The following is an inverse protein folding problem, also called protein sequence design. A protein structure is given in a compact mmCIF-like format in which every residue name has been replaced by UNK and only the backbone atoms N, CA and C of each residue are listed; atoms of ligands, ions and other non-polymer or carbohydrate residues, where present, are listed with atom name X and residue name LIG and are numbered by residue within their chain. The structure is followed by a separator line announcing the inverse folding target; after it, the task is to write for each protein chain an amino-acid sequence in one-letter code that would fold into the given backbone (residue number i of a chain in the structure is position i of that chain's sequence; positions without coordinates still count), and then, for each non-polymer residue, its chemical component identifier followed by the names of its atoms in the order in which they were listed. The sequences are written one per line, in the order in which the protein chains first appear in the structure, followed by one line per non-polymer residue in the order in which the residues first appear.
data_IF_271524401403
#
_entry.id   IF_271524401403
#
_cell.length_a   1.000
_cell.length_b   1.000
_cell.length_c   1.000
_cell.angle_alpha   90.00
_cell.angle_beta   90.00
_cell.angle_gamma   90.00
#
_symmetry.space_group_name_H-M   'P 1'
#
loop_
_entity.id
_entity.type
_entity.pdbx_description
1 polymer ?
#
# COMPACT_ATOMS: atom_id res chain seq x y z
N UNK A 1 20.63 1.17 20.53
CA UNK A 1 20.34 0.66 18.60
C UNK A 1 19.78 2.36 18.32
N UNK A 2 19.73 2.93 17.38
CA UNK A 2 19.09 4.25 17.51
C UNK A 2 17.87 3.70 16.47
N UNK A 3 16.84 4.38 17.12
CA UNK A 3 15.26 4.08 16.67
C UNK A 3 14.95 4.05 15.24
N UNK A 4 15.87 4.65 14.15
CA UNK A 4 15.72 4.60 13.41
C UNK A 4 16.56 3.72 12.54
N UNK A 5 17.51 2.64 13.16
CA UNK A 5 17.59 1.49 12.41
C UNK A 5 16.86 0.43 12.46
N UNK A 6 16.06 0.91 13.77
CA UNK A 6 15.57 -0.28 14.13
C UNK A 6 13.93 -0.33 13.32
N UNK A 7 13.34 1.25 13.00
CA UNK A 7 12.52 1.17 12.13
C UNK A 7 12.91 0.66 10.78
N UNK A 8 13.83 1.29 9.97
CA UNK A 8 14.07 0.33 8.34
C UNK A 8 14.31 -0.56 8.36
N UNK A 9 14.51 -1.52 9.68
CA UNK A 9 14.60 -3.27 10.03
C UNK A 9 13.48 -3.43 10.34
N UNK A 10 12.49 -3.16 10.96
CA UNK A 10 11.30 -3.63 10.89
C UNK A 10 10.24 -3.04 9.66
N UNK A 11 10.04 -2.29 8.67
CA UNK A 11 10.09 -1.84 7.43
C UNK A 11 10.45 -3.07 6.82
N UNK A 12 11.90 -3.43 6.41
CA UNK A 12 12.29 -4.31 5.61
C UNK A 12 11.59 -5.89 5.96
N UNK A 13 12.00 -5.90 7.23
CA UNK A 13 11.27 -7.41 7.00
C UNK A 13 9.75 -7.59 7.00
N UNK A 14 8.98 -6.09 7.58
CA UNK A 14 7.84 -6.42 7.32
C UNK A 14 7.04 -6.74 5.45
N UNK A 15 8.54 -5.89 4.37
CA UNK A 15 8.21 -5.77 3.29
C UNK A 15 8.40 -7.21 2.68
N UNK A 16 9.59 -7.80 3.66
CA UNK A 16 8.89 -9.15 3.06
C UNK A 16 7.60 -10.15 3.06
N UNK A 17 7.57 -9.78 4.31
CA UNK A 17 6.11 -10.76 4.54
C UNK A 17 4.78 -10.30 3.66
N UNK A 18 5.13 -8.56 3.67
CA UNK A 18 3.52 -8.61 2.29
C UNK A 18 4.09 -8.95 0.71
N UNK A 19 5.48 -8.95 0.85
CA UNK A 19 5.84 -9.56 -0.14
C UNK A 19 5.34 -10.59 -0.67
N UNK A 20 5.63 -11.69 0.24
CA UNK A 20 4.74 -12.93 0.12
C UNK A 20 3.63 -13.31 -0.17
N UNK A 21 2.54 -12.29 0.91
CA UNK A 21 1.26 -12.51 1.26
C UNK A 21 0.85 -11.73 -0.06
N UNK A 22 1.19 -10.67 -0.54
CA UNK A 22 0.82 -9.58 -1.92
C UNK A 22 0.59 -10.78 -3.36
N UNK A 23 1.39 -11.66 -2.90
CA UNK A 23 1.14 -12.64 -3.86
C UNK A 23 0.08 -13.88 -4.00
N UNK A 24 0.24 -14.33 -2.43
CA UNK A 24 -0.73 -15.64 -1.88
C UNK A 24 -1.74 -15.56 -1.82
N UNK A 25 -2.23 -14.53 -1.06
CA UNK A 25 -3.03 -14.54 0.28
C UNK A 25 -4.74 -15.12 -0.54
N UNK A 26 -4.77 -14.23 -1.60
CA UNK A 26 -6.38 -14.98 -2.51
C UNK A 26 -6.18 -16.28 -2.69
N UNK A 27 -4.97 -16.71 -3.54
CA UNK A 27 -5.09 -18.04 -3.97
C UNK A 27 -5.05 -19.36 -2.87
N UNK A 28 -3.90 -18.86 -1.96
CA UNK A 28 -4.45 -19.63 -1.01
C UNK A 28 -5.80 -20.12 -0.22
N UNK A 29 -6.96 -19.02 0.00
CA UNK A 29 -7.09 -18.78 0.87
C UNK A 29 -8.55 -19.77 -0.19
N UNK A 30 -8.37 -19.37 -1.62
CA UNK A 30 -9.50 -20.40 -2.87
C UNK A 30 -9.01 -21.96 -2.41
N UNK A 31 -7.73 -22.45 -2.23
CA UNK A 31 -7.09 -23.49 -2.34
C UNK A 31 -7.07 -24.14 -1.45
N UNK A 32 -7.33 -22.97 -0.39
CA UNK A 32 -8.22 -24.07 0.89
C UNK A 32 -9.14 -24.41 1.43
N UNK A 33 -10.30 -23.87 0.35
CA UNK A 33 -11.64 -24.39 0.01
C UNK A 33 -12.43 -23.27 0.36
N UNK A 34 -12.14 -22.07 0.36
CA UNK A 34 -13.05 -20.76 0.04
C UNK A 34 -13.60 -20.72 -1.34
N UNK A 35 -14.46 -19.95 -1.39
CA UNK A 35 -15.11 -19.55 -2.91
C UNK A 35 -14.41 -18.22 -3.08
N UNK A 36 -14.06 -18.28 -4.51
CA UNK A 36 -13.27 -16.74 -4.82
C UNK A 36 -14.14 -15.59 -4.29
N UNK A 37 -15.18 -15.66 -4.40
CA UNK A 37 -16.44 -14.50 -3.91
C UNK A 37 -15.81 -14.32 -1.98
N UNK A 38 -16.03 -15.46 -1.16
CA UNK A 38 -15.28 -15.18 0.13
C UNK A 38 -13.98 -15.09 -0.03
N UNK A 39 -13.07 -15.34 -0.42
CA UNK A 39 -11.93 -15.30 -0.16
C UNK A 39 -11.69 -13.29 -0.08
N UNK A 40 -12.29 -12.49 -1.29
CA UNK A 40 -12.52 -11.57 -1.97
C UNK A 40 -13.07 -10.50 -0.55
N UNK A 41 -14.20 -11.22 -0.12
CA UNK A 41 -14.42 -11.09 1.03
C UNK A 41 -13.96 -11.01 2.13
N UNK A 42 -12.75 -11.52 2.19
CA UNK A 42 -11.79 -11.68 3.57
C UNK A 42 -11.10 -10.53 3.06
N UNK A 43 -10.29 -10.59 2.06
CA UNK A 43 -9.41 -9.22 1.31
C UNK A 43 -10.16 -7.76 1.72
N UNK A 44 -11.55 -7.79 1.31
CA UNK A 44 -12.01 -6.48 1.47
C UNK A 44 -12.59 -6.29 3.24
N UNK A 45 -12.29 -7.01 4.25
CA UNK A 45 -12.46 -7.17 5.62
C UNK A 45 -10.91 -7.27 6.03
N UNK A 46 -10.12 -7.50 5.54
CA UNK A 46 -8.99 -7.39 6.14
C UNK A 46 -8.19 -5.63 5.39
N UNK A 47 -8.73 -5.16 4.92
CA UNK A 47 -8.65 -3.89 4.20
C UNK A 47 -9.56 -2.90 5.68
N UNK A 48 -10.87 -2.64 5.20
CA UNK A 48 -11.81 -2.09 5.84
C UNK A 48 -11.12 -2.51 7.39
N UNK A 49 -11.31 -3.27 7.92
CA UNK A 49 -10.63 -3.50 9.54
C UNK A 49 -9.65 -2.75 9.96
N UNK A 50 -8.04 -3.19 9.15
CA UNK A 50 -7.64 -2.16 9.26
C UNK A 50 -7.38 -0.79 8.98
N UNK A 51 -7.99 -0.35 8.13
CA UNK A 51 -8.14 0.88 8.21
C UNK A 51 -9.26 1.84 8.86
N UNK A 52 -10.17 0.61 9.66
CA UNK A 52 -10.87 1.23 10.54
C UNK A 52 -10.34 1.29 11.94
N UNK A 53 -9.45 0.44 12.38
CA UNK A 53 -8.52 0.07 13.26
C UNK A 53 -7.14 1.32 13.30
N UNK A 54 -6.97 1.85 12.44
CA UNK A 54 -6.07 3.15 11.86
C UNK A 54 -6.78 4.26 12.53
N UNK A 55 -8.06 4.18 11.78
CA UNK A 55 -8.38 6.07 12.15
C UNK A 55 -9.09 5.43 13.20
N UNK A 56 -9.37 4.96 13.79
CA UNK A 56 -10.25 4.80 15.37
C UNK A 56 -9.39 4.84 16.21
N UNK A 57 -8.05 4.26 16.39
CA UNK A 57 -6.80 4.68 17.37
C UNK A 57 -5.59 5.59 16.98
N UNK A 58 -5.70 5.92 16.11
CA UNK A 58 -4.92 7.51 15.75
C UNK A 58 -5.74 8.59 15.94
N UNK A 59 -7.17 8.46 15.73
CA UNK A 59 -7.73 9.70 16.39
C UNK A 59 -8.04 9.70 18.29
N UNK A 60 -8.22 8.71 18.61
CA UNK A 60 -8.71 8.37 19.94
C UNK A 60 -7.54 8.62 20.96
N UNK A 61 -6.34 7.92 20.44
CA UNK A 61 -4.92 8.03 21.36
C UNK A 61 -3.67 8.59 21.09
N UNK A 62 -3.65 9.14 19.86
CA UNK A 62 -2.72 10.16 19.39
C UNK A 62 -1.00 9.02 19.16
N UNK A 63 -0.07 10.01 18.68
CA UNK A 63 0.97 9.70 18.71
C UNK A 63 1.65 9.09 20.21
N UNK A 64 1.31 9.76 21.61
CA UNK A 64 2.09 9.42 22.67
C UNK A 64 1.49 7.34 22.79
N UNK A 65 0.90 6.44 22.27
CA UNK A 65 0.99 5.07 22.69
C UNK A 65 1.40 4.59 21.39
N UNK A 66 2.59 4.97 20.68
CA UNK A 66 3.14 4.39 19.21
C UNK A 66 3.70 3.20 19.39
N UNK A 67 4.61 2.89 20.98
CA UNK A 67 5.41 1.85 20.66
C UNK A 67 4.09 0.55 21.24
N UNK A 68 3.28 1.02 22.04
CA UNK A 68 2.14 -0.23 22.36
C UNK A 68 0.90 -0.78 21.18
N UNK A 69 0.62 0.28 20.24
CA UNK A 69 0.13 -0.07 18.74
C UNK A 69 0.93 -1.00 18.13
N UNK A 70 1.99 -0.63 18.21
CA UNK A 70 3.16 -0.95 17.07
C UNK A 70 3.49 -2.76 17.77
N UNK A 71 3.29 -2.81 18.77
CA UNK A 71 3.31 -4.04 19.32
C UNK A 71 2.41 -4.79 19.45
N UNK A 72 0.84 -4.32 19.18
CA UNK A 72 -0.25 -4.72 19.04
C UNK A 72 -0.09 -5.41 18.09
N UNK A 73 0.10 -4.41 16.85
CA UNK A 73 -0.11 -4.73 15.63
C UNK A 73 1.19 -6.12 15.20
N UNK A 74 1.65 -5.77 15.71
CA UNK A 74 2.87 -6.95 15.67
C UNK A 74 3.31 -8.71 15.65
N UNK A 75 1.78 -8.28 16.94
CA UNK A 75 1.64 -9.73 17.28
C UNK A 75 0.45 -10.07 17.01
N UNK A 76 0.04 -8.97 16.16
CA UNK A 76 -1.51 -9.51 15.65
C UNK A 76 -1.11 -10.13 14.11
N UNK A 77 0.27 -9.72 13.68
CA UNK A 77 0.10 -10.28 12.09
C UNK A 77 0.89 -11.68 12.15
N UNK A 78 1.80 -11.77 13.51
CA UNK A 78 2.24 -12.95 13.48
C UNK A 78 1.39 -13.93 13.95
N UNK A 79 0.25 -13.94 15.08
CA UNK A 79 -1.09 -14.67 15.27
C UNK A 79 -1.70 -15.25 13.91
N UNK A 80 -1.53 -13.60 13.34
CA UNK A 80 -2.57 -14.15 11.78
C UNK A 80 -1.80 -14.48 11.07
N UNK A 81 -0.42 -15.13 10.73
CA UNK A 81 0.47 -15.67 9.86
C UNK A 81 0.53 -17.14 10.42
N UNK A 82 0.52 -17.06 11.78
CA UNK A 82 0.91 -18.44 12.38
C UNK A 82 -0.59 -19.35 12.25
N UNK A 83 -1.86 -18.51 12.47
CA UNK A 83 -3.29 -19.34 12.33
C UNK A 83 -3.68 -19.61 10.88
N UNK A 84 -3.57 -18.23 9.52
CA UNK A 84 -3.27 -18.59 8.31
C UNK A 84 -2.61 -20.46 8.09
N UNK A 85 -1.52 -20.86 8.68
CA UNK A 85 -0.73 -21.78 8.68
C UNK A 85 -1.15 -22.83 9.20
N UNK A 86 -1.11 -22.57 10.43
CA UNK A 86 -1.44 -23.98 11.15
C UNK A 86 -3.15 -24.51 11.28
N UNK A 87 -4.06 -23.77 10.98
CA UNK A 87 -5.34 -23.95 11.18
C UNK A 87 -6.01 -24.47 9.61
N UNK A 88 -6.56 -25.58 9.82
CA UNK A 88 -6.97 -26.19 8.78
C UNK A 88 -8.43 -25.77 8.46
N UNK A 89 -9.46 -25.59 8.89
CA UNK A 89 -10.77 -24.77 8.21
C UNK A 89 -10.37 -23.84 7.69
N UNK A 90 -11.13 -23.19 6.54
CA UNK A 90 -10.93 -22.08 5.68
C UNK A 90 -11.67 -21.20 6.44
N UNK A 91 -12.61 -20.73 6.63
CA UNK A 91 -13.19 -19.43 7.55
C UNK A 91 -12.41 -19.17 8.43
N UNK A 92 -11.93 -20.02 9.53
CA UNK A 92 -10.78 -19.72 10.28
C UNK A 92 -9.53 -18.71 9.33
N UNK A 93 -8.65 -19.44 8.44
CA UNK A 93 -7.76 -19.22 7.90
C UNK A 93 -8.29 -17.68 7.41
N UNK A 94 -9.50 -17.76 6.93
CA UNK A 94 -9.90 -16.53 6.39
C UNK A 94 -9.94 -15.30 7.33
N UNK A 95 -10.51 -15.94 8.62
CA UNK A 95 -10.40 -14.94 9.78
C UNK A 95 -8.94 -14.29 10.38
N UNK A 96 -8.00 -15.38 10.15
CA UNK A 96 -6.46 -15.31 10.39
C UNK A 96 -5.87 -14.18 9.78
N UNK A 97 -6.10 -13.95 8.34
CA UNK A 97 -5.68 -13.50 7.34
C UNK A 97 -6.30 -11.81 7.41
N UNK A 98 -7.86 -11.67 7.95
CA UNK A 98 -7.89 -10.60 8.68
C UNK A 98 -7.13 -9.65 9.30
N UNK A 99 -7.24 -10.85 10.82
CA UNK A 99 -6.29 -10.13 12.25
C UNK A 99 -4.82 -9.84 11.84
N UNK A 100 -4.10 -10.74 10.54
CA UNK A 100 -2.93 -10.22 10.16
C UNK A 100 -2.59 -9.56 9.64
N UNK A 101 -4.08 -8.49 9.05
CA UNK A 101 -4.44 -7.44 7.79
C UNK A 101 -3.07 -7.98 6.88
N UNK A 102 -2.99 -9.32 6.65
CA UNK A 102 -2.29 -9.66 5.19
C UNK A 102 -3.09 -9.26 4.04
N UNK A 103 -2.30 -8.05 3.43
CA UNK A 103 -3.04 -7.47 2.29
C UNK A 103 -2.53 -8.50 1.41
N UNK A 104 -3.03 -7.66 0.51
CA UNK A 104 -2.54 -8.07 -1.33
C UNK A 104 -1.83 -6.74 -1.72
N UNK A 105 -1.40 -6.23 -1.48
CA UNK A 105 -0.24 -5.57 -1.71
C UNK A 105 0.87 -5.30 -1.02
N UNK A 106 2.11 -5.14 -1.95
CA UNK A 106 3.69 -5.26 -1.19
C UNK A 106 3.61 -3.94 -0.21
N UNK A 107 2.85 -2.61 -0.84
CA UNK A 107 2.89 -1.41 0.17
C UNK A 107 2.17 -1.40 1.51
N UNK A 108 3.17 -1.45 2.63
CA UNK A 108 2.61 -1.79 3.81
C UNK A 108 2.13 -0.13 4.56
N UNK A 109 0.86 0.22 4.21
CA UNK A 109 0.35 1.51 4.15
C UNK A 109 -0.91 1.77 4.73
N UNK A 110 -1.08 0.59 6.13
CA UNK A 110 -2.53 1.09 7.19
C UNK A 110 -1.80 1.16 8.53
N UNK A 111 -1.60 0.40 9.11
CA UNK A 111 -1.63 -0.24 11.03
C UNK A 111 0.23 0.30 11.24
N UNK A 112 1.16 0.23 10.68
CA UNK A 112 2.08 0.23 10.75
C UNK A 112 2.63 1.89 10.39
N UNK A 113 2.59 2.20 9.10
CA UNK A 113 2.73 3.46 8.98
C UNK A 113 2.52 4.74 9.54
N UNK A 114 1.01 4.56 9.84
CA UNK A 114 0.66 5.26 11.10
C UNK A 114 1.10 5.59 12.26
N UNK A 115 1.80 5.12 12.50
CA UNK A 115 2.70 5.69 13.71
C UNK A 115 4.06 5.71 13.32
N UNK A 116 4.70 4.44 12.13
CA UNK A 116 6.44 5.06 12.19
C UNK A 116 7.14 5.97 11.39
N UNK A 117 5.83 6.60 10.60
CA UNK A 117 6.25 7.54 9.92
C UNK A 117 5.83 9.22 10.52
N UNK A 118 5.06 9.40 11.37
CA UNK A 118 5.61 10.74 12.09
C UNK A 118 6.55 10.38 13.16
N UNK A 119 7.47 9.17 13.29
CA UNK A 119 8.69 8.90 13.96
C UNK A 119 9.88 9.53 13.45
N UNK A 120 9.66 8.76 12.13
CA UNK A 120 10.85 9.15 10.83
C UNK A 120 10.60 10.63 10.48
N UNK A 121 9.42 11.31 10.76
CA UNK A 121 9.20 12.85 10.38
C UNK A 121 9.78 13.54 11.26
N UNK A 122 9.86 13.38 12.59
CA UNK A 122 9.65 13.84 13.65
C UNK A 122 11.36 14.06 13.97
N UNK A 123 12.63 13.47 12.95
CA UNK A 123 13.81 13.38 13.16
C UNK A 123 14.24 14.51 12.91
N UNK A 124 14.98 15.38 13.67
CA UNK A 124 15.98 16.68 13.18
C UNK A 124 16.22 16.97 11.96
N UNK A 125 16.20 17.23 10.57
CA UNK A 125 17.05 16.76 9.92
C UNK A 125 16.08 18.46 8.49
N UNK A 126 16.79 18.42 7.78
CA UNK A 126 16.75 19.54 6.16
C UNK A 126 15.49 18.37 5.57
N UNK A 127 14.14 19.56 5.23
CA UNK A 127 13.25 18.88 4.61
C UNK A 127 13.45 18.06 3.20
N UNK A 128 14.93 18.38 2.60
CA UNK A 128 15.47 17.65 1.58
C UNK A 128 15.99 15.98 1.99
N UNK A 129 16.89 15.75 3.44
CA UNK A 129 17.02 15.03 4.05
C UNK A 129 15.54 13.80 4.60
N UNK A 130 14.79 14.32 4.57
CA UNK A 130 13.53 13.78 5.07
C UNK A 130 13.03 13.16 3.98
N UNK A 131 12.83 13.84 2.49
CA UNK A 131 12.10 13.36 1.53
C UNK A 131 13.36 12.26 0.93
N UNK A 132 14.41 12.15 1.05
CA UNK A 132 15.16 11.59 1.21
C UNK A 132 15.24 9.86 1.69
N UNK A 133 15.07 10.36 3.20
CA UNK A 133 14.90 9.09 4.18
C UNK A 133 13.48 8.35 3.72
N UNK A 134 12.34 8.88 3.24
CA UNK A 134 10.96 8.24 3.12
C UNK A 134 11.34 7.49 2.07
N UNK A 135 12.10 8.33 0.77
CA UNK A 135 12.09 7.35 -0.49
C UNK A 135 13.28 6.22 -0.32
N UNK A 136 13.81 6.38 0.55
CA UNK A 136 14.82 5.34 1.25
C UNK A 136 14.18 4.24 1.89
N UNK A 137 13.16 4.55 3.06
CA UNK A 137 12.19 3.71 3.52
C UNK A 137 11.10 2.92 3.05
N UNK A 138 10.53 3.67 1.86
CA UNK A 138 9.51 3.09 0.84
C UNK A 138 10.45 2.02 0.20
N UNK A 139 11.55 2.26 -0.72
CA UNK A 139 12.80 1.47 -1.62
C UNK A 139 13.30 0.08 -0.85
N UNK A 140 13.17 0.29 0.64
CA UNK A 140 13.78 -1.08 1.48
C UNK A 140 12.51 -2.09 1.15
N UNK A 141 11.54 -0.87 1.73
CA UNK A 141 10.11 -1.70 1.78
C UNK A 141 9.73 -2.37 0.60
N UNK A 142 10.33 -2.36 -0.55
CA UNK A 142 9.85 -3.04 -1.92
C UNK A 142 10.99 -3.96 -2.56
N UNK A 143 12.12 -3.36 -1.92
CA UNK A 143 13.27 -4.79 -2.36
C UNK A 143 12.89 -5.87 -1.77
N UNK A 144 12.49 -5.52 -0.66
CA UNK A 144 12.40 -6.51 0.73
C UNK A 144 11.02 -7.72 0.04
N UNK A 145 10.56 -6.61 -0.07
CA UNK A 145 8.69 -7.54 -0.43
C UNK A 145 9.35 -8.58 -1.86
N UNK A 146 10.27 -7.83 -3.51
CA UNK A 146 10.50 -8.69 -4.26
C UNK A 146 11.45 -9.91 -3.87
N UNK A 147 12.37 -9.85 -2.61
CA UNK A 147 12.89 -11.14 -1.72
C UNK A 147 11.69 -12.19 -1.49
N UNK A 148 10.85 -11.16 -0.79
CA UNK A 148 9.31 -11.83 -0.19
C UNK A 148 8.76 -12.92 -1.71
N UNK A 149 8.14 -12.08 -2.48
CA UNK A 149 7.96 -13.21 -3.37
C UNK A 149 8.71 -14.10 -4.27
N UNK A 150 10.18 -13.83 -4.31
CA UNK A 150 11.05 -14.92 -4.64
C UNK A 150 11.27 -16.06 -3.90
N UNK A 151 10.80 -15.59 -2.44
CA UNK A 151 10.75 -16.91 -1.63
C UNK A 151 9.44 -17.80 -2.29
N UNK A 152 8.79 -18.08 -2.61
CA UNK A 152 7.82 -18.67 -3.10
C UNK A 152 8.21 -19.98 -4.07
N UNK A 153 9.33 -19.77 -4.84
CA UNK A 153 10.46 -20.49 -5.56
C UNK A 153 10.84 -21.50 -4.60
N UNK A 154 11.47 -20.81 -2.90
CA UNK A 154 11.50 -22.38 -1.97
C UNK A 154 10.06 -23.54 -1.61
N UNK A 155 9.30 -22.67 -2.06
CA UNK A 155 8.05 -23.71 -1.27
C UNK A 155 7.15 -22.98 -0.57
N UNK A 156 5.76 -22.93 -0.38
CA UNK A 156 4.50 -22.62 0.29
C UNK A 156 5.31 -22.79 1.92
N UNK A 157 5.43 -23.79 2.10
CA UNK A 157 5.99 -23.92 3.92
C UNK A 157 7.17 -23.01 4.30
N UNK A 158 8.35 -23.26 3.63
CA UNK A 158 9.89 -22.63 4.01
C UNK A 158 9.01 -21.16 3.88
N UNK A 159 7.93 -20.37 2.99
CA UNK A 159 7.86 -18.87 2.77
C UNK A 159 6.96 -18.38 4.41
N UNK A 160 6.15 -19.97 4.61
CA UNK A 160 5.49 -18.95 5.68
C UNK A 160 6.02 -18.98 7.33
N UNK A 161 7.07 -20.20 7.10
CA UNK A 161 7.97 -20.27 8.16
C UNK A 161 9.27 -19.42 8.74
N UNK A 162 9.59 -18.59 7.09
CA UNK A 162 10.31 -17.81 7.05
C UNK A 162 9.61 -16.15 7.46
N UNK A 163 8.26 -16.23 7.04
CA UNK A 163 7.47 -14.83 7.40
C UNK A 163 6.99 -14.74 9.13
N UNK A 164 6.80 -16.16 9.82
CA UNK A 164 6.44 -16.18 10.76
C UNK A 164 8.46 -15.91 11.69
N UNK A 165 9.32 -16.05 11.03
CA UNK A 165 10.38 -15.79 12.03
C UNK A 165 10.64 -14.19 12.25
N UNK A 166 10.08 -13.55 10.68
CA UNK A 166 10.36 -12.23 10.68
C UNK A 166 9.27 -11.64 10.95
N UNK A 167 8.04 -12.16 11.01
CA UNK A 167 6.98 -11.89 12.16
C UNK A 167 7.46 -11.40 13.82
N UNK A 168 8.13 -12.92 14.41
CA UNK A 168 8.33 -12.50 15.38
C UNK A 168 10.07 -11.48 15.22
N UNK A 169 10.77 -11.57 14.99
CA UNK A 169 11.87 -10.59 14.83
C UNK A 169 11.38 -8.71 14.89
N UNK A 170 10.04 -8.50 13.82
CA UNK A 170 9.11 -7.02 14.07
C UNK A 170 8.81 -7.12 15.47
N UNK A 171 8.36 -8.50 15.67
CA UNK A 171 7.55 -7.86 17.44
C UNK A 171 8.97 -7.30 18.60
N UNK A 172 10.41 -8.70 18.39
CA UNK A 172 11.34 -8.20 19.21
C UNK A 172 11.73 -7.03 18.72
N UNK A 173 11.88 -6.38 17.96
CA UNK A 173 12.74 -5.57 17.30
C UNK A 173 11.47 -4.01 17.94
N UNK A 174 10.18 -4.22 18.00
CA UNK A 174 9.31 -3.25 18.81
C UNK A 174 9.71 -2.95 20.23
N UNK A 175 9.84 -3.84 20.70
CA UNK A 175 9.92 -4.30 22.12
C UNK A 175 11.57 -3.62 22.81
N UNK A 176 12.42 -3.36 21.92
CA UNK A 176 13.87 -2.87 21.72
C UNK A 176 13.48 -1.16 21.76
N UNK A 177 12.95 -0.34 21.12
CA UNK A 177 12.40 0.96 20.99
C UNK A 177 11.93 1.65 22.16
N UNK A 178 12.77 2.11 22.81
CA UNK A 178 11.93 2.95 23.96
C UNK A 178 10.86 3.44 23.77
N UNK A 179 10.13 3.68 24.61
CA UNK A 179 8.59 4.43 25.12
C UNK A 179 8.83 6.05 24.29
N UNK A 180 8.07 6.09 23.31
CA UNK A 180 8.13 7.49 22.84
C UNK A 180 6.86 8.14 23.41
N UNK A 181 7.64 9.41 24.52
CA UNK A 181 6.96 10.30 24.65
C UNK A 181 6.45 11.46 23.96
N UNK A 182 5.39 10.63 23.01
CA UNK A 182 4.81 11.56 22.11
C UNK A 182 3.73 13.12 23.00
N UNK A 183 4.01 13.94 22.66
CA UNK A 183 3.57 14.86 22.84
C UNK A 183 2.33 14.84 22.41
N UNK A 184 1.38 14.61 23.90
CA UNK A 184 -0.37 14.99 23.64
C UNK A 184 -0.64 16.26 23.15
N UNK A 185 -0.57 15.83 21.60
CA UNK A 185 -0.64 16.87 20.47
C UNK A 185 -2.81 17.09 20.70
N UNK A 186 -2.87 17.76 22.23
CA UNK A 186 -4.15 18.61 22.72
C UNK A 186 -4.22 19.34 21.40
N UNK A 187 -4.77 19.57 20.13
CA UNK A 187 -5.24 20.60 19.42
C UNK A 187 -5.24 21.80 19.59
N UNK A 188 -5.05 22.76 20.19
CA UNK A 188 -4.97 24.08 19.87
C UNK A 188 -5.95 25.55 19.85
N UNK A 189 -6.44 24.94 18.11
CA UNK A 189 -7.20 25.50 17.80
C UNK A 189 -8.35 24.84 16.52
N UNK A 190 -9.26 25.09 16.53
CA UNK A 190 -10.32 24.07 15.45
C UNK A 190 -9.84 24.02 14.14
N UNK A 191 -9.61 23.26 13.02
CA UNK A 191 -9.43 22.74 12.01
C UNK A 191 -10.13 24.08 10.96
N UNK A 192 -9.15 25.10 10.20
CA UNK A 192 -9.35 25.57 9.66
C UNK A 192 -10.77 25.60 8.50
N UNK A 193 -11.39 26.26 7.96
CA UNK A 193 -12.08 26.29 6.78
C UNK A 193 -12.09 25.89 5.67
N UNK A 194 -10.87 26.10 5.36
CA UNK A 194 -10.18 26.14 4.40
C UNK A 194 -8.93 24.48 3.77
N UNK A 195 -8.52 24.35 5.32
CA UNK A 195 -7.95 22.72 5.56
C UNK A 195 -9.23 21.71 5.55
N UNK A 196 -10.44 22.33 5.99
CA UNK A 196 -11.24 20.93 6.05
C UNK A 196 -12.06 21.26 4.37
N UNK A 197 -11.77 22.01 3.95
CA UNK A 197 -12.10 22.30 2.37
C UNK A 197 -11.46 21.40 1.57
N UNK A 198 -10.24 21.56 1.58
CA UNK A 198 -9.44 20.53 0.75
C UNK A 198 -9.27 19.67 1.67
N UNK A 199 -9.47 18.82 2.70
CA UNK A 199 -9.33 17.45 2.94
C UNK A 199 -10.76 16.76 2.51
N UNK A 200 -12.01 17.31 2.51
CA UNK A 200 -13.45 16.95 1.67
C UNK A 200 -12.90 16.73 0.55
N UNK A 201 -12.39 17.81 -0.47
CA UNK A 201 -12.16 17.65 -1.85
C UNK A 201 -11.11 16.70 -2.49
N UNK A 202 -9.99 16.74 -1.40
CA UNK A 202 -8.82 16.06 -1.88
C UNK A 202 -9.30 14.48 -1.48
N UNK A 203 -9.83 14.02 -0.23
CA UNK A 203 -10.69 12.98 0.30
C UNK A 203 -11.15 12.35 -0.56
N UNK A 204 -12.49 13.34 -1.59
CA UNK A 204 -13.82 12.44 -2.53
C UNK A 204 -12.88 12.20 -3.29
N UNK A 205 -11.60 12.77 -4.07
CA UNK A 205 -10.89 12.46 -5.40
C UNK A 205 -10.05 11.15 -5.01
N UNK A 206 -9.20 11.50 -4.03
CA UNK A 206 -8.46 10.09 -3.45
C UNK A 206 -8.81 8.99 -3.68
N UNK A 207 -10.68 9.12 -2.84
CA UNK A 207 -11.72 7.94 -2.94
C UNK A 207 -12.17 7.33 -4.45
N UNK A 208 -11.94 8.07 -5.39
CA UNK A 208 -12.41 7.57 -6.70
C UNK A 208 -10.92 6.65 -7.06
N UNK A 209 -10.12 6.85 -7.09
CA UNK A 209 -8.64 6.10 -7.67
C UNK A 209 -8.73 5.36 -6.27
N UNK A 210 -8.76 5.27 -5.37
CA UNK A 210 -8.98 3.81 -4.33
C UNK A 210 -9.96 2.77 -4.91
N UNK A 211 -10.75 3.41 -4.91
CA UNK A 211 -11.83 2.53 -5.57
C UNK A 211 -11.57 1.46 -6.70
N UNK A 212 -10.69 2.43 -7.77
CA UNK A 212 -10.49 1.87 -8.69
C UNK A 212 -9.50 0.85 -8.72
N UNK A 213 -8.90 1.38 -7.61
CA UNK A 213 -7.15 0.83 -7.19
C UNK A 213 -7.44 -0.74 -6.45
N UNK A 214 -8.89 -0.59 -5.60
CA UNK A 214 -9.20 -2.04 -5.00
C UNK A 214 -9.78 -3.38 -5.94
N UNK A 215 -9.62 -2.78 -7.43
CA UNK A 215 -10.25 -3.89 -8.61
C UNK A 215 -8.63 -4.59 -9.01
N UNK A 216 -7.56 -4.04 -8.61
CA UNK A 216 -6.37 -4.31 -9.39
C UNK A 216 -4.98 -4.51 -8.34
N UNK A 217 -5.44 -4.84 -6.92
CA UNK A 217 -4.51 -5.00 -6.23
C UNK A 217 -3.46 -6.51 -6.41
N UNK A 218 -2.19 -6.07 -6.33
CA UNK A 218 -1.51 -7.02 -6.40
C UNK A 218 -1.89 -8.47 -6.67
N UNK A 219 -2.10 -9.33 -5.18
CA UNK A 219 -2.59 -10.40 -5.11
C UNK A 219 -4.06 -10.41 -6.18
N UNK A 220 -5.01 -9.84 -6.50
CA UNK A 220 -5.93 -9.89 -7.40
C UNK A 220 -5.78 -10.42 -9.20
N UNK A 221 -4.14 -9.14 -9.27
CA UNK A 221 -3.78 -9.64 -10.58
C UNK A 221 -2.64 -11.37 -10.49
N UNK A 222 -2.11 -11.42 -9.61
CA UNK A 222 -1.96 -12.42 -9.43
C UNK A 222 -2.63 -13.66 -9.00
N UNK A 223 -3.74 -13.35 -8.80
CA UNK A 223 -5.03 -14.33 -8.69
C UNK A 223 -5.30 -14.24 -10.13
N UNK A 224 -5.64 -13.47 -10.98
CA UNK A 224 -6.05 -13.28 -12.55
C UNK A 224 -4.86 -14.06 -13.55
N UNK A 225 -3.62 -13.79 -13.27
CA UNK A 225 -2.87 -14.72 -14.26
C UNK A 225 -2.41 -15.93 -13.67
N UNK A 226 -3.03 -16.37 -12.37
CA UNK A 226 -3.39 -17.88 -12.32
C UNK A 226 -4.22 -18.60 -12.90
N UNK A 227 -5.68 -18.30 -12.80
CA UNK A 227 -6.47 -18.12 -13.41
C UNK A 227 -6.25 -18.51 -15.01
N UNK A 228 -5.88 -17.41 -15.79
CA UNK A 228 -5.77 -17.04 -17.09
C UNK A 228 -4.49 -17.92 -17.79
N UNK A 229 -3.81 -17.56 -17.09
CA UNK A 229 -2.22 -18.92 -17.50
C UNK A 229 -2.19 -19.61 -16.78
N UNK A 230 -2.21 -20.16 -16.29
CA UNK A 230 -2.30 -21.58 -15.22
C UNK A 230 -0.42 -21.41 -14.23
N UNK A 231 -0.46 -20.48 -13.92
CA UNK A 231 0.79 -19.91 -13.25
C UNK A 231 0.59 -20.79 -12.12
N UNK A 232 1.94 -21.43 -11.93
CA UNK A 232 2.28 -21.83 -10.39
C UNK A 232 2.73 -20.62 -9.11
N UNK A 233 2.45 -20.87 -8.48
CA UNK A 233 3.20 -20.13 -7.10
C UNK A 233 4.55 -20.07 -7.55
N UNK A 234 5.51 -20.56 -7.93
CA UNK A 234 6.48 -20.42 -8.59
C UNK A 234 6.70 -19.34 -9.00
N UNK A 235 6.35 -19.86 -10.35
CA UNK A 235 5.84 -18.69 -11.46
C UNK A 235 5.61 -16.93 -11.46
N UNK A 236 4.46 -17.12 -10.35
CA UNK A 236 3.78 -15.85 -9.78
C UNK A 236 5.02 -15.61 -9.13
N UNK A 237 5.60 -16.34 -8.01
CA UNK A 237 6.98 -15.47 -7.36
C UNK A 237 8.14 -14.68 -7.97
N UNK A 238 8.33 -15.12 -9.46
CA UNK A 238 9.10 -14.62 -10.57
C UNK A 238 8.77 -13.46 -10.95
N UNK A 239 7.58 -13.32 -11.46
CA UNK A 239 6.68 -12.21 -11.99
C UNK A 239 6.68 -11.14 -10.82
N UNK A 240 6.52 -11.23 -9.82
CA UNK A 240 5.98 -10.77 -8.80
C UNK A 240 7.42 -10.04 -8.18
N UNK A 241 8.60 -10.52 -8.32
CA UNK A 241 9.62 -10.05 -7.44
C UNK A 241 10.38 -9.14 -8.60
N UNK A 242 10.23 -9.21 -10.09
CA UNK A 242 10.43 -8.59 -10.73
C UNK A 242 9.71 -7.37 -10.67
N UNK A 243 8.58 -7.21 -10.80
CA UNK A 243 7.43 -6.41 -10.54
C UNK A 243 8.09 -5.27 -9.13
N UNK A 244 8.58 -6.02 -8.23
CA UNK A 244 8.48 -5.28 -6.97
C UNK A 244 9.93 -4.38 -7.07
N UNK A 245 10.96 -5.50 -7.49
CA UNK A 245 12.25 -4.42 -8.04
C UNK A 245 11.94 -3.46 -8.75
N UNK A 246 10.75 -3.47 -10.22
CA UNK A 246 10.60 -2.40 -10.98
C UNK A 246 9.73 -1.48 -10.01
N UNK A 247 9.25 -1.52 -9.40
CA UNK A 247 8.15 -0.74 -8.51
C UNK A 247 9.43 -0.08 -7.53
N UNK A 248 10.03 -0.66 -7.11
CA UNK A 248 10.99 0.17 -5.76
C UNK A 248 12.28 0.74 -6.75
N UNK A 249 12.44 0.90 -8.00
CA UNK A 249 13.17 1.57 -8.74
C UNK A 249 12.31 3.00 -9.02
N UNK A 250 11.73 2.83 -9.56
CA UNK A 250 10.55 3.67 -10.14
C UNK A 250 10.27 4.45 -9.19
N UNK A 251 9.85 4.10 -7.86
CA UNK A 251 9.70 5.20 -6.54
C UNK A 251 11.01 5.79 -6.15
N UNK A 252 12.04 5.31 -6.45
CA UNK A 252 13.74 6.06 -6.58
C UNK A 252 13.79 7.34 -7.36
N UNK A 253 13.50 7.22 -8.77
CA UNK A 253 13.02 8.03 -9.93
C UNK A 253 12.37 9.40 -9.22
N UNK A 254 11.40 9.11 -8.38
CA UNK A 254 10.01 9.90 -8.82
C UNK A 254 10.76 11.21 -8.18
N UNK A 255 11.64 11.65 -6.95
CA UNK A 255 11.53 12.95 -6.98
C UNK A 255 12.58 13.58 -7.83
N UNK A 256 13.28 12.74 -8.79
CA UNK A 256 14.02 13.58 -10.10
C UNK A 256 13.14 13.76 -10.45
N UNK A 257 12.08 12.65 -10.83
CA UNK A 257 11.25 13.37 -12.22
C UNK A 257 10.44 14.74 -12.01
N UNK A 258 9.68 14.73 -10.32
CA UNK A 258 8.91 15.70 -9.93
C UNK A 258 10.10 16.77 -9.77
N UNK A 259 11.30 16.85 -9.52
CA UNK A 259 11.97 18.06 -9.85
C UNK A 259 12.07 18.74 -11.03
N UNK A 260 11.76 18.08 -12.42
CA UNK A 260 11.60 18.36 -13.60
C UNK A 260 10.63 19.00 -14.36
N UNK A 261 9.15 18.32 -13.83
CA UNK A 261 7.98 18.38 -14.05
C UNK A 261 6.98 19.04 -13.49
N UNK A 262 7.17 19.10 -12.12
CA UNK A 262 6.19 19.63 -11.32
C UNK A 262 5.25 18.15 -10.50
N UNK A 263 5.48 18.64 -9.58
CA UNK A 263 4.28 17.56 -8.75
C UNK A 263 3.04 17.05 -9.00
N UNK A 264 2.34 17.73 -9.31
CA UNK A 264 0.83 17.43 -10.50
C UNK A 264 0.95 17.02 -11.66
N UNK A 265 2.07 17.36 -12.45
CA UNK A 265 2.05 17.19 -13.55
C UNK A 265 3.42 15.30 -13.58
N UNK A 266 3.87 15.43 -12.56
CA UNK A 266 4.56 13.93 -12.57
C UNK A 266 3.32 13.08 -12.15
N UNK A 267 2.33 12.93 -11.19
CA UNK A 267 1.15 12.46 -10.68
C UNK A 267 0.22 12.01 -11.74
N UNK A 268 -0.12 13.24 -12.87
CA UNK A 268 -1.04 12.57 -13.74
C UNK A 268 -0.26 12.14 -14.95
N UNK A 269 0.65 12.44 -15.73
CA UNK A 269 1.57 11.91 -16.97
C UNK A 269 2.17 10.43 -16.25
N UNK A 270 2.89 9.89 -15.35
CA UNK A 270 2.98 8.66 -14.79
C UNK A 270 2.00 8.03 -15.08
N UNK A 271 0.95 8.25 -14.33
CA UNK A 271 -0.38 7.89 -13.75
C UNK A 271 -1.17 7.52 -15.05
N UNK A 272 -1.58 8.05 -16.08
CA UNK A 272 -2.31 7.67 -17.31
C UNK A 272 -1.74 6.87 -18.30
N UNK A 273 -0.34 7.32 -18.40
CA UNK A 273 0.11 5.65 -19.78
C UNK A 273 0.05 4.16 -18.50
N UNK A 274 0.04 4.10 -17.35
CA UNK A 274 0.46 3.42 -16.16
C UNK A 274 -1.25 2.39 -16.34
N UNK A 275 -2.10 3.29 -16.29
CA UNK A 275 -3.93 2.86 -16.44
C UNK A 275 -4.18 2.44 -18.31
N UNK A 276 -3.12 2.96 -18.80
CA UNK A 276 -3.78 2.63 -20.28
C UNK A 276 -3.09 0.85 -20.21
N UNK A 277 -1.70 0.57 -19.62
CA UNK A 277 -1.22 -0.47 -19.21
C UNK A 277 -1.88 -1.67 -18.71
N UNK A 278 -2.63 -0.78 -17.80
CA UNK A 278 -3.10 -1.98 -16.53
C UNK A 278 -4.10 -2.59 -17.82
N UNK A 279 -4.99 -1.76 -18.72
CA UNK A 279 -6.31 -1.80 -19.13
C UNK A 279 -5.74 -2.82 -20.61
N UNK A 280 -4.71 -2.58 -21.05
CA UNK A 280 -4.31 -3.47 -22.31
C UNK A 280 -3.55 -5.52 -21.45
N UNK A 281 -3.01 -5.34 -20.16
CA UNK A 281 -2.88 -6.79 -20.03
C UNK A 281 -3.80 -7.57 -20.30
N UNK A 282 -5.15 -7.46 -20.06
CA UNK A 282 -6.45 -8.59 -20.26
C UNK A 282 -6.49 -8.96 -21.80
N UNK A 283 -5.75 -7.91 -22.48
CA UNK A 283 -6.74 -7.77 -24.22
C UNK A 283 -6.00 -8.24 -25.01
N UNK A 284 -4.62 -7.56 -24.70
CA UNK A 284 -3.52 -8.68 -25.24
C UNK A 284 -3.60 -10.12 -25.48
N UNK A 285 -3.64 -11.02 -26.50
CA UNK A 285 -3.83 -12.48 -26.92
C UNK A 285 -2.84 -13.33 -26.26
N UNK A 286 -1.45 -12.44 -25.63
CA UNK A 286 -0.44 -13.55 -25.90
C UNK A 286 -0.09 -12.93 -24.12
N UNK A 287 0.55 -14.38 -23.07
CA UNK A 287 1.20 -13.83 -22.02
C UNK A 287 2.48 -13.03 -22.33
N UNK A 288 3.43 -13.03 -22.94
CA UNK A 288 4.70 -12.37 -23.28
C UNK A 288 3.96 -10.74 -23.03
N UNK A 289 2.85 -10.67 -24.01
CA UNK A 289 2.41 -8.91 -23.93
C UNK A 289 1.87 -8.86 -22.54
N UNK A 290 1.29 -9.64 -22.14
CA UNK A 290 0.60 -9.46 -21.00
C UNK A 290 1.76 -9.01 -19.61
N UNK A 291 2.54 -9.87 -19.65
CA UNK A 291 3.90 -9.46 -19.07
C UNK A 291 4.41 -8.36 -19.23
N UNK A 292 4.72 -7.84 -20.22
CA UNK A 292 5.14 -6.76 -20.76
C UNK A 292 5.00 -5.38 -20.41
N UNK A 293 2.93 -5.25 -20.48
CA UNK A 293 2.27 -4.51 -19.98
C UNK A 293 2.30 -4.57 -18.74
N UNK A 294 2.19 -5.45 -17.77
CA UNK A 294 2.53 -5.69 -16.69
C UNK A 294 3.67 -4.36 -15.84
N UNK A 295 5.17 -5.33 -16.17
CA UNK A 295 5.81 -4.55 -16.04
C UNK A 295 6.33 -3.58 -16.66
N UNK A 296 5.81 -2.82 -17.88
CA UNK A 296 5.41 -1.09 -18.35
C UNK A 296 4.73 -0.29 -17.22
N UNK A 297 3.38 -0.97 -16.73
CA UNK A 297 2.33 -0.37 -15.85
C UNK A 297 3.32 0.12 -14.52
N UNK A 298 3.92 -0.84 -13.96
CA UNK A 298 4.72 -0.93 -12.97
C UNK A 298 5.79 -0.06 -12.82
N UNK A 299 6.53 0.46 -13.81
CA UNK A 299 7.61 1.38 -14.10
C UNK A 299 7.13 2.68 -13.09
N UNK A 300 5.68 2.94 -13.31
CA UNK A 300 4.83 4.43 -13.65
C UNK A 300 3.88 4.09 -12.48
N UNK A 301 3.45 3.09 -12.24
CA UNK A 301 1.78 3.06 -11.40
C UNK A 301 2.15 3.63 -10.07
N UNK A 302 3.35 3.62 -9.21
CA UNK A 302 3.70 3.74 -8.12
C UNK A 302 4.09 5.29 -7.96
N UNK A 303 4.74 5.98 -8.99
CA UNK A 303 5.62 7.51 -8.83
C UNK A 303 4.36 8.82 -8.25
N UNK A 304 2.79 8.10 -8.68
CA UNK A 304 2.12 9.31 -7.83
C UNK A 304 2.16 9.40 -6.28
N UNK A 305 2.73 8.10 -5.77
CA UNK A 305 2.52 7.85 -4.22
C UNK A 305 3.29 8.79 -3.40
N UNK A 306 4.50 9.08 -3.77
CA UNK A 306 5.38 10.30 -3.07
C UNK A 306 4.85 11.62 -3.33
N UNK A 307 4.60 11.88 -4.85
CA UNK A 307 4.20 13.37 -5.07
C UNK A 307 3.23 13.58 -4.64
N UNK A 308 2.46 12.78 -4.75
CA UNK A 308 0.81 13.27 -3.41
C UNK A 308 0.87 13.61 -2.32
N UNK A 309 2.28 12.65 -1.47
CA UNK A 309 2.36 12.76 -0.25
C UNK A 309 2.93 14.46 0.32
N UNK A 310 3.89 14.34 -0.92
CA UNK A 310 4.43 15.95 -1.15
C UNK A 310 3.83 17.55 -1.79
N UNK A 311 2.64 16.97 -2.37
CA UNK A 311 1.72 18.12 -2.96
C UNK A 311 1.00 18.11 -1.35
N UNK A 312 0.03 17.60 -1.14
CA UNK A 312 -0.67 17.27 0.06
C UNK A 312 0.23 18.17 1.03
N UNK A 313 1.26 17.83 2.08
CA UNK A 313 1.96 18.44 2.49
C UNK A 313 2.79 20.11 2.20
N UNK A 314 2.11 20.46 1.12
CA UNK A 314 2.32 21.65 0.29
C UNK A 314 1.44 22.38 0.25
N UNK A 315 0.21 22.13 0.26
CA UNK A 315 -0.93 23.57 0.07
C UNK A 315 -1.57 23.42 1.60
N UNK A 316 -1.08 22.70 2.89
CA UNK A 316 -1.61 22.56 3.87
C UNK A 316 -1.03 23.23 4.78
N UNK A 317 -1.48 24.13 5.68
CA UNK A 317 -0.99 24.80 6.78
C UNK A 317 -0.28 23.99 7.73
N UNK A 318 0.76 23.96 8.41
CA UNK A 318 1.58 23.16 9.22
C UNK A 318 0.66 22.88 10.45
N UNK A 319 -0.08 23.34 10.92
CA UNK A 319 -1.17 23.21 12.31
C UNK A 319 -2.06 22.11 11.34
N UNK A 320 -3.05 22.56 10.04
CA UNK A 320 -3.43 21.64 10.05
C UNK A 320 -3.36 20.22 9.03
N UNK A 321 -2.25 20.02 8.37
CA UNK A 321 -1.53 19.49 7.98
C UNK A 321 -1.81 17.82 8.58
N UNK A 322 -1.79 17.52 9.71
CA UNK A 322 -1.86 15.74 10.11
C UNK A 322 -3.49 15.92 9.95
N UNK A 323 -4.34 16.63 10.50
CA UNK A 323 -5.66 16.38 9.87
C UNK A 323 -5.80 15.99 8.57
N UNK A 324 -5.69 16.70 7.45
CA UNK A 324 -5.78 16.64 6.35
C UNK A 324 -5.20 15.51 5.56
N UNK A 325 -4.16 15.41 5.84
CA UNK A 325 -3.52 13.94 5.86
C UNK A 325 -3.86 12.48 6.30
N UNK A 326 -4.01 12.72 7.79
CA UNK A 326 -4.88 11.69 8.53
C UNK A 326 -6.38 11.62 7.78
N UNK A 327 -6.91 12.17 7.36
CA UNK A 327 -8.68 11.80 6.56
C UNK A 327 -8.65 11.86 5.33
N UNK A 328 -7.56 12.08 4.89
CA UNK A 328 -7.36 11.60 3.12
C UNK A 328 -6.86 10.51 3.29
N UNK A 329 -5.84 9.77 3.88
CA UNK A 329 -5.20 8.76 3.72
C UNK A 329 -6.49 7.46 4.54
N UNK A 330 -7.45 7.95 5.47
CA UNK A 330 -8.26 7.11 6.11
C UNK A 330 -8.97 6.38 5.37
N UNK A 331 -9.64 7.76 4.72
CA UNK A 331 -11.31 7.94 3.65
C UNK A 331 -10.38 7.10 2.34
N UNK A 332 -9.36 7.18 1.94
CA UNK A 332 -8.73 6.23 1.04
C UNK A 332 -8.59 5.12 1.01
N UNK A 333 -7.59 4.68 2.39
CA UNK A 333 -7.58 3.20 2.63
C UNK A 333 -9.07 2.58 2.66
N UNK A 334 -10.08 3.15 3.50
CA UNK A 334 -11.26 2.68 3.26
C UNK A 334 -11.97 2.21 1.91
N UNK A 335 -12.00 3.57 1.31
CA UNK A 335 -12.38 3.09 -0.26
C UNK A 335 -11.53 1.90 -1.27
N UNK A 336 -10.41 1.91 -0.94
CA UNK A 336 -9.61 0.50 -1.07
C UNK A 336 -10.31 -0.55 -1.24
N UNK A 337 -11.02 -0.74 -0.15
CA UNK A 337 -11.46 -1.92 0.59
C UNK A 337 -12.74 -2.32 -0.48
N UNK A 338 -13.03 -1.08 -0.92
CA UNK A 338 -14.41 -1.88 -1.62
C UNK A 338 -14.62 -2.63 -2.34
N UNK A 339 -13.79 -2.77 -3.12
CA UNK A 339 -14.05 -3.77 -4.73
C UNK A 339 -13.19 -5.00 -4.81
N UNK A 340 -12.73 -5.55 -3.66
CA UNK A 340 -11.56 -6.61 -4.15
C UNK A 340 -12.59 -7.70 -4.00
N UNK A 341 -13.44 -8.13 -3.53
CA UNK A 341 -14.61 -8.86 -3.72
C UNK A 341 -15.13 -9.64 -5.09
N UNK A 342 -15.44 -7.95 -5.49
CA UNK A 342 -15.98 -8.08 -7.07
C UNK A 342 -15.05 -8.73 -7.69
N UNK A 343 -13.78 -7.87 -7.87
CA UNK A 343 -12.51 -8.36 -8.47
C UNK A 343 -12.78 -9.82 -8.70
N UNK A 344 -12.39 -10.75 -7.32
CA UNK A 344 -12.31 -11.69 -7.13
C UNK A 344 -13.63 -12.55 -7.76
N UNK A 345 -14.92 -12.08 -7.67
CA UNK A 345 -16.10 -12.63 -8.17
C UNK A 345 -15.55 -12.74 -9.71
N UNK A 346 -15.65 -11.42 -10.67
CA UNK A 346 -15.51 -11.27 -11.93
C UNK A 346 -14.53 -12.05 -13.25
N UNK A 347 -13.09 -12.36 -11.98
CA UNK A 347 -11.97 -13.46 -12.36
C UNK A 347 -12.94 -14.71 -12.23
N UNK A 348 -13.37 -15.31 -11.32
CA UNK A 348 -13.89 -16.46 -11.07
C UNK A 348 -14.85 -16.76 -12.14
N UNK A 349 -15.41 -16.15 -12.80
CA UNK A 349 -16.58 -16.34 -14.08
C UNK A 349 -15.79 -15.96 -15.65
N UNK A 350 -14.96 -15.79 -15.39
CA UNK A 350 -13.65 -15.57 -16.26
C UNK A 350 -14.08 -14.14 -16.75
N UNK A 351 -14.69 -12.91 -16.44
CA UNK A 351 -14.64 -11.82 -16.58
C UNK A 351 -13.58 -10.96 -16.33
N UNK A 352 -12.16 -11.82 -15.58
CA UNK A 352 -11.66 -10.72 -14.90
C UNK A 352 -11.01 -9.75 -15.68
N UNK A 353 -11.48 -9.87 -16.74
CA UNK A 353 -10.92 -8.55 -17.63
C UNK A 353 -11.66 -7.05 -17.36
N UNK A 354 -12.79 -7.03 -16.56
CA UNK A 354 -13.74 -5.94 -16.44
C UNK A 354 -13.15 -5.36 -15.02
N UNK A 355 -12.67 -6.09 -14.28
CA UNK A 355 -11.61 -5.27 -13.27
C UNK A 355 -10.47 -4.49 -13.89
N UNK A 356 -9.56 -5.21 -14.96
CA UNK A 356 -8.11 -4.11 -15.23
C UNK A 356 -8.99 -2.81 -15.99
N UNK A 357 -9.90 -3.30 -16.86
CA UNK A 357 -10.79 -2.24 -17.81
C UNK A 357 -11.68 -0.97 -16.76
N UNK A 358 -12.20 -1.52 -15.95
CA UNK A 358 -12.77 -0.56 -15.19
C UNK A 358 -12.33 -0.16 -14.06
N UNK A 359 -11.20 -0.81 -13.52
CA UNK A 359 -10.13 -0.16 -12.70
C UNK A 359 -9.21 0.91 -13.30
N UNK A 360 -8.85 0.65 -14.63
CA UNK A 360 -8.19 1.89 -15.52
C UNK A 360 -8.61 2.84 -16.21
N UNK A 361 -9.87 2.68 -16.49
CA UNK A 361 -10.70 3.83 -17.03
C UNK A 361 -10.98 4.78 -15.50
N UNK A 362 -11.74 4.11 -15.13
CA UNK A 362 -12.17 5.19 -13.35
C UNK A 362 -10.49 5.52 -12.77
N UNK A 363 -9.72 5.61 -12.96
CA UNK A 363 -8.32 6.00 -13.09
C UNK A 363 -7.73 7.05 -13.51
N UNK A 364 -7.89 6.89 -15.05
CA UNK A 364 -7.59 7.56 -15.98
C UNK A 364 -8.94 8.82 -16.17
N UNK A 365 -9.98 8.94 -15.51
CA UNK A 365 -11.06 9.82 -15.41
C UNK A 365 -11.06 10.40 -14.10
N UNK A 366 -10.19 9.95 -13.21
CA UNK A 366 -9.96 10.38 -12.05
C UNK A 366 -8.68 11.52 -12.15
N UNK A 367 -7.31 11.16 -12.99
CA UNK A 367 -6.27 11.96 -13.51
C UNK A 367 -6.90 13.02 -13.90
N UNK A 368 -7.29 13.01 -15.01
CA UNK A 368 -8.17 13.94 -15.95
C UNK A 368 -8.85 14.99 -14.83
N UNK A 369 -9.82 14.65 -14.48
CA UNK A 369 -10.61 15.52 -13.09
C UNK A 369 -9.25 16.13 -11.98
N UNK A 370 -8.37 15.34 -11.70
CA UNK A 370 -7.02 15.35 -10.76
C UNK A 370 -6.36 16.75 -11.26
N UNK A 371 -6.05 16.50 -12.41
CA UNK A 371 -5.21 17.71 -13.43
C UNK A 371 -5.91 18.75 -13.76
N UNK A 372 -7.32 19.20 -14.02
CA UNK A 372 -8.12 20.11 -13.85
C UNK A 372 -8.44 20.47 -12.98
N UNK A 373 -8.66 20.50 -12.17
CA UNK A 373 -8.65 21.53 -10.84
C UNK A 373 -7.63 21.47 -10.16
N UNK A 374 -6.06 20.95 -10.35
CA UNK A 374 -5.39 21.29 -9.61
C UNK A 374 -4.13 21.79 -10.18
N UNK A 375 -4.12 21.30 -11.10
CA UNK A 375 -3.15 22.31 -12.39
C UNK A 375 -2.86 23.57 -11.99
N UNK A 376 -3.51 24.12 -11.66
CA UNK A 376 -3.27 26.13 -11.41
C UNK A 376 -3.15 26.20 -10.02
N UNK A 377 -2.97 25.53 -9.10
CA UNK A 377 -3.10 25.71 -7.54
C UNK A 377 -1.08 25.79 -7.72
N UNK A 378 -0.45 27.26 -6.97
CA UNK A 378 0.72 27.41 -7.46
C UNK A 378 1.37 26.48 -6.18
N UNK A 379 2.19 25.63 -6.49
CA UNK A 379 2.60 24.36 -5.55
C UNK A 379 3.60 25.45 -4.21
N UNK A 380 3.71 25.37 -3.11
CA UNK A 380 4.51 26.02 -2.59
C UNK A 380 6.01 25.79 -2.72
N UNK A 381 6.03 24.61 -3.35
CA UNK A 381 7.83 23.61 -3.65
C UNK A 381 8.19 24.54 -5.24
N UNK A 382 7.51 25.24 -5.62
CA UNK A 382 7.80 25.83 -6.75
C UNK A 382 8.69 27.27 -6.81
N UNK A 383 8.41 27.85 -4.98
CA UNK A 383 8.59 29.18 -4.86
C UNK A 383 10.07 28.83 -3.92
N UNK A 384 10.60 27.55 -3.25
CA UNK A 384 12.00 27.35 -2.36
C UNK A 384 12.87 26.83 -3.27
N UNK A 385 12.51 27.02 -5.03
CA UNK A 385 13.27 26.48 -5.73
C UNK A 385 14.37 27.69 -7.04
N UNK A 386 13.49 29.11 -6.74
CA UNK A 386 14.14 30.38 -7.27
C UNK A 386 14.87 30.87 -6.52
#
# INVERSE_FOLDING_TARGET
MDSRYLLFLTRTLRGFIYGVFSVITVIYLIRSGLTPLEAGIAVTSSILVGSFLTYYITSKFGSGYSRSFLLLFSSLLLIGITGLFLIPNPVLKALFAVVGSLGVNPSDNTLFSAYEQPIIAGIKTDQKEKNSLFARYTFGGYIAASLGAAALNLGLKISFEVSMFFAAAVLISYLLIPPIQGKKNIRASPVSRRSKTIARDVSALFSVDAVAGGFVLQGLIAYWFSERYHFSLSQLGYVFTVVDIITALSVLATPYIAKRLGLVKTMVFTHIPSNIFLILIPLVPTLPLSLLFLFLRQSMSQMDVPTRQSYLNSVVEDEDRSYVVGTSNAVRNASNGATPYISTYLISIAAGALSFVAGGAIKIAYDIAFYQRFKNLKEHYDREQK
#
